data_IF_049758026371
#
_entry.id   IF_049758026371
#
_cell.length_a   1.000
_cell.length_b   1.000
_cell.length_c   1.000
_cell.angle_alpha   90.00
_cell.angle_beta   90.00
_cell.angle_gamma   90.00
#
_symmetry.space_group_name_H-M   'P 1'
#
loop_
_entity.id
_entity.type
_entity.pdbx_description
1 polymer ?
#
# COMPACT_ATOMS: atom_id res chain seq x y z
N UNK A 1 28.27 -44.76 -48.09
CA UNK A 1 27.78 -43.44 -47.59
C UNK A 1 27.33 -43.57 -46.12
N UNK A 2 27.98 -43.70 -45.35
CA UNK A 2 27.76 -43.65 -43.67
C UNK A 2 27.54 -42.59 -43.24
N UNK A 3 26.84 -41.90 -42.05
CA UNK A 3 26.17 -40.59 -41.39
C UNK A 3 27.45 -40.52 -40.34
N UNK A 4 27.55 -38.78 -40.80
CA UNK A 4 28.32 -38.18 -39.55
C UNK A 4 27.63 -37.40 -38.38
N UNK A 5 28.53 -37.46 -37.42
CA UNK A 5 27.20 -36.99 -35.95
C UNK A 5 27.05 -35.86 -35.70
N UNK A 6 26.53 -35.56 -34.66
CA UNK A 6 26.21 -34.22 -34.03
C UNK A 6 24.76 -33.17 -34.10
N UNK A 7 23.92 -33.77 -33.29
CA UNK A 7 23.17 -32.21 -32.66
C UNK A 7 22.30 -32.60 -31.98
N UNK A 8 22.93 -31.33 -30.93
CA UNK A 8 22.53 -31.59 -28.89
C UNK A 8 21.07 -30.78 -29.93
N UNK A 9 19.95 -31.66 -28.84
CA UNK A 9 18.88 -31.22 -28.57
C UNK A 9 18.33 -30.65 -27.35
N UNK A 10 18.45 -29.66 -27.22
CA UNK A 10 18.50 -28.97 -25.39
C UNK A 10 17.11 -29.58 -25.08
N UNK A 11 17.27 -29.87 -24.04
CA UNK A 11 16.26 -29.73 -23.08
C UNK A 11 15.41 -29.05 -22.35
N UNK A 12 14.63 -27.77 -23.23
CA UNK A 12 14.05 -26.76 -22.38
C UNK A 12 13.30 -27.32 -21.21
N UNK A 13 13.67 -27.29 -19.98
CA UNK A 13 12.68 -27.54 -18.50
C UNK A 13 11.81 -26.05 -18.58
N UNK A 14 10.68 -26.14 -18.97
CA UNK A 14 9.36 -25.31 -18.71
C UNK A 14 9.99 -25.48 -16.89
N UNK A 15 10.35 -24.02 -16.33
CA UNK A 15 9.79 -23.46 -15.12
C UNK A 15 8.82 -23.24 -15.29
N UNK A 16 7.67 -23.93 -14.38
CA UNK A 16 6.47 -23.02 -14.19
C UNK A 16 6.34 -22.45 -12.61
N UNK A 17 6.89 -21.11 -13.03
CA UNK A 17 6.84 -20.20 -12.06
C UNK A 17 5.61 -19.32 -12.15
N UNK A 18 4.59 -20.10 -10.62
CA UNK A 18 3.99 -19.39 -10.49
C UNK A 18 4.05 -18.65 -10.18
N UNK A 19 3.57 -17.08 -10.75
CA UNK A 19 3.61 -15.69 -10.27
C UNK A 19 2.43 -15.60 -9.47
N UNK A 20 2.68 -15.84 -7.86
CA UNK A 20 1.72 -15.21 -6.75
C UNK A 20 0.75 -13.84 -7.58
N UNK A 21 -0.35 -14.18 -7.30
CA UNK A 21 -1.39 -12.92 -7.94
C UNK A 21 -1.02 -11.84 -6.62
N UNK A 22 0.12 -11.38 -6.86
CA UNK A 22 -0.07 -10.46 -5.46
C UNK A 22 -1.26 -9.63 -5.34
N UNK A 23 -2.10 -9.38 -4.36
CA UNK A 23 -3.34 -8.74 -4.29
C UNK A 23 -3.22 -7.17 -4.54
N UNK A 24 -3.84 -6.85 -6.12
CA UNK A 24 -3.93 -5.59 -6.34
C UNK A 24 -4.19 -4.40 -5.94
N UNK A 25 -2.83 -3.35 -5.97
CA UNK A 25 -3.33 -2.12 -5.03
C UNK A 25 -4.57 -1.65 -6.08
N UNK A 26 -4.65 -1.07 -4.40
CA UNK A 26 -5.66 0.09 -5.11
C UNK A 26 -5.07 1.59 -4.91
N UNK A 27 -5.27 1.96 -6.42
CA UNK A 27 -3.99 3.50 -6.74
C UNK A 27 -5.49 4.16 -6.58
N UNK A 28 -5.08 5.11 -5.50
CA UNK A 28 -6.05 6.30 -5.41
C UNK A 28 -5.36 7.44 -5.44
N UNK A 29 -5.88 8.83 -6.70
CA UNK A 29 -4.72 9.73 -6.70
C UNK A 29 -5.87 11.32 -6.39
N UNK A 30 -4.85 11.60 -5.43
CA UNK A 30 -5.28 12.96 -4.78
C UNK A 30 -4.67 14.50 -5.52
N UNK A 31 -5.77 15.42 -5.70
CA UNK A 31 -4.52 16.38 -6.18
C UNK A 31 -5.01 17.60 -4.99
N UNK A 32 -4.00 18.19 -4.80
CA UNK A 32 -3.96 19.18 -3.57
C UNK A 32 -3.20 20.34 -3.81
N UNK A 33 -3.81 21.16 -3.69
CA UNK A 33 -2.94 22.84 -4.03
C UNK A 33 -1.81 22.75 -2.57
N UNK A 34 -0.69 23.23 -2.37
CA UNK A 34 0.14 23.52 -1.50
C UNK A 34 -0.67 23.99 -0.18
N UNK A 35 -0.45 23.46 0.96
CA UNK A 35 -1.19 23.82 2.03
C UNK A 35 -2.89 23.22 2.71
N UNK A 36 -2.97 22.33 1.76
CA UNK A 36 -4.32 21.26 1.49
C UNK A 36 -4.22 19.93 2.27
N UNK A 37 -5.02 19.50 2.91
CA UNK A 37 -5.18 18.64 3.47
C UNK A 37 -6.26 17.47 3.03
N UNK A 38 -6.01 16.03 2.87
CA UNK A 38 -6.93 15.36 2.82
C UNK A 38 -7.23 13.83 4.02
N UNK A 39 -8.11 13.29 4.35
CA UNK A 39 -8.08 12.44 5.05
C UNK A 39 -8.23 10.86 4.36
N UNK A 40 -7.06 9.66 4.34
CA UNK A 40 -6.77 8.74 4.14
C UNK A 40 -7.85 7.94 5.41
N UNK A 41 -9.09 6.87 4.86
CA UNK A 41 -9.60 6.30 5.72
C UNK A 41 -9.61 4.81 5.11
N UNK A 42 -9.30 4.09 5.71
CA UNK A 42 -9.34 2.33 5.65
C UNK A 42 -9.78 1.45 6.84
N UNK A 43 -10.69 1.13 6.12
CA UNK A 43 -11.14 -0.30 6.99
C UNK A 43 -10.30 -1.26 7.58
N UNK A 44 -10.89 -1.22 9.05
CA UNK A 44 -9.45 -2.07 9.93
C UNK A 44 -10.31 -2.92 11.22
N UNK A 45 -9.91 -3.67 11.17
CA UNK A 45 -10.31 -4.74 12.25
C UNK A 45 -9.54 -5.21 13.55
N UNK A 46 -8.70 -3.99 14.06
CA UNK A 46 -7.69 -4.87 15.32
C UNK A 46 -8.10 -6.00 16.29
N UNK A 47 -9.22 -6.62 15.98
CA UNK A 47 -9.20 -7.61 16.94
C UNK A 47 -9.10 -9.20 16.20
N UNK A 48 -8.75 -8.56 14.76
CA UNK A 48 -8.07 -9.86 13.67
C UNK A 48 -6.59 -9.52 14.29
N UNK A 49 -6.03 -8.70 14.82
CA UNK A 49 -5.03 -8.41 14.71
C UNK A 49 -3.80 -7.72 13.71
N UNK A 50 -4.94 -7.64 12.32
CA UNK A 50 -4.52 -7.03 11.32
C UNK A 50 -4.13 -5.62 11.48
N UNK A 51 -3.70 -4.79 11.17
CA UNK A 51 -3.55 -3.19 11.14
C UNK A 51 -3.19 -2.70 9.82
N UNK A 52 -3.44 -1.49 9.71
CA UNK A 52 -3.00 -0.41 8.59
C UNK A 52 -1.19 -0.18 8.99
N UNK A 53 -0.66 0.15 8.09
CA UNK A 53 0.27 0.73 8.69
C UNK A 53 1.25 1.54 7.77
N UNK A 54 1.82 2.49 7.50
CA UNK A 54 2.88 2.72 6.24
C UNK A 54 3.91 2.25 6.21
N UNK A 55 4.37 2.09 4.63
CA UNK A 55 5.34 1.20 4.36
C UNK A 55 6.31 1.65 4.66
N UNK A 56 7.54 1.44 5.76
CA UNK A 56 8.47 1.80 5.85
C UNK A 56 9.44 1.72 4.97
N UNK A 57 9.48 0.74 3.65
CA UNK A 57 10.46 0.50 3.13
C UNK A 57 10.01 1.10 2.20
N UNK A 58 8.74 1.67 1.20
CA UNK A 58 8.28 2.60 0.05
C UNK A 58 8.47 3.62 0.43
N UNK A 59 9.29 4.42 1.97
CA UNK A 59 9.57 5.90 2.29
C UNK A 59 8.07 6.25 1.96
N UNK A 60 8.41 7.92 2.62
CA UNK A 60 7.35 8.71 2.06
C UNK A 60 8.34 10.51 2.06
N UNK A 61 8.22 10.69 0.56
CA UNK A 61 8.99 12.06 0.24
C UNK A 61 8.26 13.24 1.44
N UNK A 62 9.01 13.27 2.34
CA UNK A 62 8.35 14.46 3.18
C UNK A 62 8.77 16.08 3.24
N UNK A 63 9.66 15.85 1.96
CA UNK A 63 9.35 17.63 1.43
C UNK A 63 8.28 18.35 0.71
N UNK A 64 7.67 17.13 -0.02
CA UNK A 64 6.16 17.02 -0.71
C UNK A 64 4.70 17.05 0.36
N UNK A 65 5.18 16.06 1.42
CA UNK A 65 4.02 15.82 2.02
C UNK A 65 4.32 15.56 3.35
N UNK A 66 3.30 16.02 4.31
CA UNK A 66 3.20 15.54 5.62
C UNK A 66 2.09 14.87 6.04
N UNK A 67 2.55 13.93 6.76
CA UNK A 67 1.64 12.64 7.19
C UNK A 67 1.31 12.39 8.44
N UNK A 68 -0.13 12.45 8.83
CA UNK A 68 -0.68 12.57 10.69
C UNK A 68 -0.77 11.38 10.64
N UNK A 69 -0.89 10.49 11.81
CA UNK A 69 -1.75 9.28 11.89
C UNK A 69 -2.40 10.08 12.69
N UNK A 70 -3.74 9.50 12.83
CA UNK A 70 -5.65 9.67 13.24
C UNK A 70 -5.28 8.46 14.41
N UNK A 71 -5.02 7.73 14.20
CA UNK A 71 -5.20 5.92 14.70
C UNK A 71 -6.80 5.60 13.74
N UNK A 72 -7.10 4.63 14.57
CA UNK A 72 -8.48 4.01 14.99
C UNK A 72 -9.31 4.32 15.28
N UNK A 73 -10.25 4.52 14.58
CA UNK A 73 -11.74 4.70 15.06
C UNK A 73 -13.35 4.08 14.63
N UNK A 74 -13.65 3.45 15.71
CA UNK A 74 -14.69 2.89 15.78
C UNK A 74 -16.01 2.99 15.04
N UNK A 75 -16.06 3.53 15.54
CA UNK A 75 -17.77 4.13 14.92
C UNK A 75 -17.71 5.78 15.28
N UNK A 76 -18.62 6.73 14.69
CA UNK A 76 -18.40 8.12 14.95
C UNK A 76 -19.48 8.55 16.30
N UNK A 77 -20.24 7.69 16.27
CA UNK A 77 -21.27 7.79 17.36
C UNK A 77 -21.04 7.68 19.14
N UNK A 78 -19.65 7.65 19.50
CA UNK A 78 -18.96 7.12 20.36
C UNK A 78 -19.33 5.76 21.34
N UNK A 79 -19.97 5.27 20.82
CA UNK A 79 -20.01 3.03 21.50
C UNK A 79 -19.06 2.52 20.60
N UNK A 80 -18.71 2.22 21.00
CA UNK A 80 -17.14 1.35 21.37
C UNK A 80 -17.73 0.11 21.72
N UNK A 81 -17.83 -0.72 20.73
CA UNK A 81 -18.66 -2.03 20.59
C UNK A 81 -17.08 -3.30 20.60
N UNK A 82 -16.90 -3.90 21.94
CA UNK A 82 -15.73 -4.96 21.60
C UNK A 82 -15.37 -5.85 20.36
N UNK A 83 -14.19 -5.88 19.53
CA UNK A 83 -14.34 -7.24 18.52
C UNK A 83 -14.40 -6.13 17.21
N UNK A 84 -15.41 -5.17 17.48
CA UNK A 84 -16.11 -4.46 16.04
C UNK A 84 -14.77 -3.58 15.21
N UNK A 85 -15.05 -4.11 13.56
CA UNK A 85 -14.80 -2.80 13.02
C UNK A 85 -14.42 -1.36 12.89
N UNK A 86 -14.25 -0.75 12.27
CA UNK A 86 -13.54 0.53 12.11
C UNK A 86 -13.14 1.37 11.43
N UNK A 87 -12.50 2.19 11.24
CA UNK A 87 -11.79 3.28 10.20
C UNK A 87 -10.51 3.89 10.95
N UNK A 88 -9.51 3.36 10.35
CA UNK A 88 -7.49 3.95 10.64
C UNK A 88 -7.78 5.38 9.59
N UNK A 89 -7.89 6.29 10.44
CA UNK A 89 -7.70 7.54 9.72
C UNK A 89 -6.09 8.07 9.43
N UNK A 90 -5.52 8.49 7.97
CA UNK A 90 -4.37 9.46 8.16
C UNK A 90 -5.23 11.05 7.97
N UNK A 91 -4.50 11.90 8.18
CA UNK A 91 -4.53 12.98 7.36
C UNK A 91 -3.06 13.29 6.64
N UNK A 92 -3.16 13.39 5.28
CA UNK A 92 -2.20 13.94 4.66
C UNK A 92 -2.27 15.26 3.95
N UNK A 93 -0.82 15.67 3.92
CA UNK A 93 -1.20 17.83 4.11
C UNK A 93 0.04 17.53 2.60
N UNK A 94 -0.44 18.76 1.54
CA UNK A 94 1.08 19.01 0.74
C UNK A 94 1.51 20.39 1.35
N UNK A 95 3.05 19.89 1.64
CA UNK A 95 3.92 21.12 2.00
C UNK A 95 4.78 21.77 1.07
N UNK A 96 4.86 21.38 -0.81
CA UNK A 96 4.87 21.63 -1.48
C UNK A 96 4.69 21.13 -2.41
N UNK A 97 4.97 21.98 -3.92
CA UNK A 97 4.26 21.53 -5.46
C UNK A 97 5.20 20.36 -5.34
N UNK A 98 4.68 19.21 -6.47
CA UNK A 98 5.07 18.13 -6.69
C UNK A 98 4.43 16.72 -6.58
N UNK A 99 5.31 15.91 -7.10
CA UNK A 99 4.20 14.53 -6.87
C UNK A 99 5.02 13.54 -6.17
N UNK A 100 4.25 12.85 -5.10
CA UNK A 100 4.66 12.11 -3.96
C UNK A 100 3.84 11.22 -3.83
N UNK A 101 4.13 9.38 -3.27
CA UNK A 101 3.21 8.28 -3.30
C UNK A 101 3.55 7.59 -1.75
N UNK A 102 2.57 7.64 -1.24
CA UNK A 102 2.26 7.09 0.52
C UNK A 102 1.70 5.71 0.06
N UNK A 103 2.15 4.63 0.15
CA UNK A 103 1.75 2.82 0.63
C UNK A 103 1.51 2.53 2.03
N UNK A 104 0.40 1.96 2.04
CA UNK A 104 -0.84 1.51 3.54
C UNK A 104 -0.23 0.23 3.00
N UNK A 105 0.14 -0.91 3.98
CA UNK A 105 -0.16 -1.86 3.70
C UNK A 105 -0.96 -2.48 5.30
N UNK A 106 -1.55 -3.53 4.96
CA UNK A 106 -2.29 -3.98 5.77
C UNK A 106 -2.03 -5.78 6.15
N UNK A 107 -1.46 -5.78 7.86
CA UNK A 107 -0.73 -7.00 8.16
C UNK A 107 -0.39 -6.80 9.48
N UNK A 108 -0.14 -8.03 10.10
CA UNK A 108 0.07 -8.47 11.55
C UNK A 108 1.29 -8.16 11.40
N UNK A 109 1.61 -7.82 12.98
CA UNK A 109 3.51 -7.20 13.73
C UNK A 109 4.02 -8.22 13.14
N UNK A 110 3.74 -9.66 13.72
CA UNK A 110 4.77 -10.72 13.27
C UNK A 110 4.54 -11.36 11.77
N UNK A 111 3.64 -10.89 11.01
CA UNK A 111 3.51 -11.65 9.35
C UNK A 111 5.18 -10.74 8.42
N UNK A 112 5.78 -11.35 7.11
CA UNK A 112 6.77 -10.60 6.85
C UNK A 112 5.88 -10.07 5.27
N UNK A 113 5.04 -10.49 4.80
CA UNK A 113 3.82 -10.13 3.84
C UNK A 113 2.59 -9.64 4.16
N UNK A 114 2.46 -8.30 3.74
CA UNK A 114 1.32 -7.77 3.82
C UNK A 114 0.17 -8.38 3.24
N UNK A 115 -1.28 -8.62 4.06
CA UNK A 115 -2.52 -9.51 2.76
C UNK A 115 -3.00 -8.37 1.76
N UNK A 116 -2.74 -6.82 2.13
CA UNK A 116 -3.78 -5.81 1.32
C UNK A 116 -2.50 -4.64 1.38
N UNK A 117 -2.80 -3.78 0.21
CA UNK A 117 -2.18 -2.78 0.07
C UNK A 117 -3.04 -1.85 -0.28
N UNK A 118 -2.74 -0.39 -0.01
CA UNK A 118 -3.71 0.95 -0.78
C UNK A 118 -2.46 1.58 -1.03
N UNK A 119 -2.24 1.93 -2.17
CA UNK A 119 -1.50 3.34 -2.06
C UNK A 119 -1.98 4.64 -2.53
N UNK A 120 -1.53 5.91 -2.00
CA UNK A 120 -2.19 7.12 -2.40
C UNK A 120 -0.74 7.84 -3.37
N UNK A 121 -1.28 8.56 -4.53
CA UNK A 121 -0.55 9.06 -4.91
C UNK A 121 -0.81 11.02 -4.88
N UNK A 122 -0.25 12.12 -4.27
CA UNK A 122 -0.66 12.82 -4.25
C UNK A 122 -0.10 13.78 -5.64
N UNK A 123 -0.73 14.69 -6.32
CA UNK A 123 -0.37 15.77 -7.35
C UNK A 123 -0.43 16.92 -6.28
N UNK A 124 0.40 17.66 -5.80
CA UNK A 124 0.59 18.79 -4.66
C UNK A 124 0.84 20.01 -6.36
N UNK A 125 -0.28 21.02 -6.36
CA UNK A 125 -0.09 22.15 -7.14
C UNK A 125 -0.05 23.33 -6.42
N UNK A 126 1.05 24.17 -7.12
CA UNK A 126 0.72 25.81 -6.21
C UNK A 126 -0.30 26.34 -6.41
N UNK A 127 -0.54 26.90 -4.91
CA UNK A 127 -1.63 28.31 -4.90
C UNK A 127 -1.34 28.84 -5.82
#
# INVERSE_FOLDING_TARGET
MMRAPLACLLLAAAILTAAGTEAYAADQTLQLAVGQEAAIELEENPSTGYQWTIDAKAGVNASILRINDRGFLQNADGKRLLGAPGIHRWSIAATSAGSASVTFVYQRSWEATPVRQHQVTVQAVAR
#
